data_IF_372704440409
#
_entry.id   IF_372704440409
#
_cell.length_a   1.000
_cell.length_b   1.000
_cell.length_c   1.000
_cell.angle_alpha   90.00
_cell.angle_beta   90.00
_cell.angle_gamma   90.00
#
_symmetry.space_group_name_H-M   'P 1'
#
loop_
_entity.id
_entity.type
_entity.pdbx_description
1 polymer ?
#
# COMPACT_ATOMS: atom_id res chain seq x y z
N UNK A 1 42.53 10.21 58.15
CA UNK A 1 41.79 8.82 58.35
C UNK A 1 39.79 9.44 58.23
N UNK A 2 39.75 8.97 57.05
CA UNK A 2 39.20 8.61 55.77
C UNK A 2 38.88 7.00 56.71
N UNK A 3 37.70 7.08 56.44
CA UNK A 3 36.37 5.87 56.19
C UNK A 3 35.43 6.84 55.19
N UNK A 4 35.18 6.17 53.80
CA UNK A 4 34.44 6.42 52.79
C UNK A 4 32.73 5.73 53.40
N UNK A 5 31.48 6.15 52.86
CA UNK A 5 30.48 5.23 52.61
C UNK A 5 30.63 5.00 50.85
N UNK A 6 30.31 3.48 50.79
CA UNK A 6 30.48 3.10 49.28
C UNK A 6 29.47 3.57 48.59
N UNK A 7 28.97 3.04 47.02
CA UNK A 7 28.29 3.46 46.08
C UNK A 7 26.90 2.52 45.97
N UNK A 8 25.82 3.29 46.72
CA UNK A 8 24.90 2.05 46.60
C UNK A 8 23.90 2.43 45.11
N UNK A 9 24.38 1.20 44.47
CA UNK A 9 23.56 1.34 43.39
C UNK A 9 22.62 2.42 42.19
N UNK A 10 23.31 2.66 41.18
CA UNK A 10 22.32 3.42 40.12
C UNK A 10 21.48 2.65 39.81
N UNK A 11 19.69 2.84 40.29
CA UNK A 11 18.81 2.27 39.32
C UNK A 11 18.27 2.58 38.47
N UNK A 12 19.04 2.87 37.36
CA UNK A 12 18.46 3.08 36.32
C UNK A 12 17.09 2.43 35.50
N UNK A 13 16.37 3.68 35.42
CA UNK A 13 15.19 3.20 34.91
C UNK A 13 15.05 3.50 33.77
N UNK A 14 15.31 1.98 33.20
CA UNK A 14 15.35 1.99 31.57
C UNK A 14 13.70 1.93 30.97
N UNK A 15 13.39 3.56 30.75
CA UNK A 15 12.04 3.51 30.10
C UNK A 15 12.03 3.09 28.56
N UNK A 16 12.22 1.83 28.47
CA UNK A 16 11.90 1.02 27.29
C UNK A 16 10.60 2.21 26.61
N UNK A 17 10.56 2.85 26.09
CA UNK A 17 9.41 3.44 24.96
C UNK A 17 9.56 2.01 23.99
N UNK A 18 8.18 1.45 24.57
CA UNK A 18 7.45 0.46 23.43
C UNK A 18 6.47 1.34 22.57
N UNK A 19 7.39 1.79 22.08
CA UNK A 19 6.31 3.11 20.16
C UNK A 19 5.20 2.30 19.89
N UNK A 20 4.41 2.09 21.14
CA UNK A 20 2.93 1.95 20.21
C UNK A 20 2.50 2.84 18.52
N UNK A 21 2.87 1.60 17.75
CA UNK A 21 2.40 2.51 16.85
C UNK A 21 1.09 3.31 16.79
N UNK A 22 1.29 4.14 16.81
CA UNK A 22 0.01 5.35 16.81
C UNK A 22 -0.59 5.96 15.47
N UNK A 23 -1.01 5.45 14.77
CA UNK A 23 -1.47 5.72 13.18
C UNK A 23 -2.69 7.03 13.67
N UNK A 24 -1.87 7.88 13.65
CA UNK A 24 -2.75 9.27 13.62
C UNK A 24 -2.01 10.54 13.25
N UNK A 25 -1.45 11.02 12.11
CA UNK A 25 -1.29 12.79 11.67
C UNK A 25 -2.19 12.56 10.45
N UNK A 26 -3.39 13.67 10.68
CA UNK A 26 -3.97 14.50 9.88
C UNK A 26 -3.03 15.42 9.12
N UNK A 27 -2.21 15.81 7.96
CA UNK A 27 -1.38 16.82 7.30
C UNK A 27 -2.76 17.72 7.18
N UNK A 28 -2.73 18.90 7.41
CA UNK A 28 -3.76 20.18 6.84
C UNK A 28 -3.77 20.13 4.77
N UNK A 29 -4.38 21.45 5.02
CA UNK A 29 -4.92 21.94 3.46
C UNK A 29 -5.11 20.78 1.89
N UNK A 30 -4.48 20.04 2.25
CA UNK A 30 -4.83 18.66 1.33
C UNK A 30 -5.03 17.49 1.74
N UNK A 31 -6.14 17.32 2.21
CA UNK A 31 -6.12 16.42 3.58
C UNK A 31 -5.97 15.16 2.90
N UNK A 32 -4.75 14.64 3.00
CA UNK A 32 -3.88 13.01 2.85
C UNK A 32 -4.35 12.39 4.07
N UNK A 33 -4.39 11.20 4.15
CA UNK A 33 -4.66 10.07 5.11
C UNK A 33 -3.67 9.64 4.98
N UNK A 34 -3.05 8.96 5.89
CA UNK A 34 -1.93 8.35 6.12
C UNK A 34 -1.81 6.98 7.73
N UNK A 35 -1.54 5.64 7.08
CA UNK A 35 -1.33 4.58 7.48
C UNK A 35 0.34 4.53 8.03
N UNK A 36 0.89 4.27 9.37
CA UNK A 36 1.98 4.00 9.58
C UNK A 36 1.82 2.82 10.22
N UNK A 37 3.67 1.72 10.08
CA UNK A 37 4.06 0.96 11.10
C UNK A 37 4.85 0.89 11.27
N UNK A 38 6.29 0.24 11.62
CA UNK A 38 7.61 0.15 11.70
C UNK A 38 7.75 -0.13 10.28
N UNK A 39 7.45 -0.77 9.67
CA UNK A 39 8.01 -0.95 8.07
C UNK A 39 7.54 0.05 7.19
N UNK A 40 5.93 0.30 6.79
CA UNK A 40 6.10 0.82 5.88
C UNK A 40 5.18 2.10 6.54
N UNK A 41 4.83 2.93 5.27
CA UNK A 41 4.20 4.54 5.60
C UNK A 41 2.99 4.46 3.98
N UNK A 42 1.60 4.20 4.50
CA UNK A 42 1.16 4.45 3.65
C UNK A 42 0.15 5.39 3.52
N UNK A 43 0.04 6.50 2.19
CA UNK A 43 -0.65 7.55 2.03
C UNK A 43 -1.36 7.84 0.74
N UNK A 44 -2.69 7.80 1.48
CA UNK A 44 -3.78 8.08 0.55
C UNK A 44 -4.37 9.21 0.21
N UNK A 45 -4.23 9.56 -0.59
CA UNK A 45 -4.63 11.47 -1.53
C UNK A 45 -6.02 11.12 -2.46
N UNK A 46 -7.17 11.25 -1.50
CA UNK A 46 -8.38 11.19 -2.09
C UNK A 46 -8.60 12.25 -3.30
N UNK A 47 -7.94 13.29 -3.13
CA UNK A 47 -8.67 14.55 -4.33
C UNK A 47 -7.39 13.99 -5.75
N UNK A 48 -6.69 13.10 -5.84
CA UNK A 48 -5.70 12.61 -6.48
C UNK A 48 -6.64 11.03 -6.95
N UNK A 49 -7.38 10.23 -6.32
CA UNK A 49 -7.95 8.99 -5.99
C UNK A 49 -6.50 8.13 -6.23
N UNK A 50 -5.60 8.10 -5.32
CA UNK A 50 -4.16 7.88 -5.52
C UNK A 50 -4.03 6.94 -3.91
N UNK A 51 -3.00 6.09 -4.35
CA UNK A 51 -2.25 5.60 -3.04
C UNK A 51 -0.95 5.49 -3.48
N UNK A 52 0.24 5.95 -2.59
CA UNK A 52 1.62 6.06 -2.45
C UNK A 52 1.73 4.94 -0.82
N UNK A 53 2.88 4.10 -0.95
CA UNK A 53 3.60 3.46 -0.20
C UNK A 53 4.70 3.52 0.23
N UNK A 54 5.52 3.88 1.08
CA UNK A 54 6.70 3.85 1.49
C UNK A 54 7.44 3.01 1.80
N UNK A 55 8.11 2.28 1.46
CA UNK A 55 9.02 1.08 2.16
C UNK A 55 9.95 1.45 2.87
N UNK A 56 10.39 1.64 4.13
CA UNK A 56 11.40 1.90 4.99
C UNK A 56 12.53 1.45 5.27
N UNK A 57 12.39 0.14 4.75
CA UNK A 57 13.67 -0.90 4.87
C UNK A 57 14.41 -0.25 3.59
N UNK A 58 13.56 -0.25 2.49
CA UNK A 58 13.90 -0.76 1.36
C UNK A 58 14.46 1.20 0.83
N UNK A 59 13.50 2.23 2.10
CA UNK A 59 13.90 3.53 1.64
C UNK A 59 13.27 4.25 -0.12
N UNK A 60 12.14 3.13 -0.63
CA UNK A 60 11.55 3.48 -1.81
C UNK A 60 9.91 3.65 -1.44
N UNK A 61 9.58 4.95 -2.62
CA UNK A 61 8.79 5.29 -2.25
C UNK A 61 7.88 4.52 -3.62
N UNK A 62 6.74 3.97 -3.39
CA UNK A 62 5.71 3.26 -4.69
C UNK A 62 4.32 3.93 -4.96
N UNK A 63 4.80 4.55 -6.31
CA UNK A 63 3.33 5.46 -6.70
C UNK A 63 2.64 4.92 -7.76
N UNK A 64 1.03 5.21 -7.20
CA UNK A 64 0.38 4.66 -8.90
C UNK A 64 0.95 5.94 -9.59
N UNK A 65 0.57 5.57 -10.84
CA UNK A 65 0.43 6.13 -11.99
C UNK A 65 -0.44 7.61 -12.12
N UNK A 66 0.43 8.50 -12.22
CA UNK A 66 -0.68 9.96 -12.30
C UNK A 66 -1.67 10.53 -13.13
N UNK A 67 -2.53 10.78 -12.27
CA UNK A 67 -3.50 11.03 -13.02
C UNK A 67 -4.10 11.67 -14.61
N UNK A 68 -3.44 12.77 -14.73
CA UNK A 68 -3.05 13.38 -16.02
C UNK A 68 -3.28 12.67 -17.08
N UNK A 69 -4.19 12.70 -17.95
CA UNK A 69 -4.63 12.08 -18.96
C UNK A 69 -5.28 10.59 -18.28
N UNK A 70 -5.68 10.30 -17.37
CA UNK A 70 -6.73 9.20 -16.91
C UNK A 70 -8.07 9.90 -16.47
N UNK A 71 -9.09 10.23 -17.22
CA UNK A 71 -10.72 10.72 -17.12
C UNK A 71 -11.36 9.40 -16.45
N UNK A 72 -10.69 8.60 -16.42
CA UNK A 72 -11.77 7.41 -15.28
C UNK A 72 -10.96 7.12 -13.80
N UNK A 73 -10.32 8.13 -13.58
CA UNK A 73 -9.67 7.86 -12.60
C UNK A 73 -10.26 9.15 -11.10
N UNK A 74 -11.42 8.19 -10.41
CA UNK A 74 -12.15 8.88 -9.55
C UNK A 74 -11.58 9.00 -8.44
N UNK A 75 -11.57 10.23 -7.94
CA UNK A 75 -11.33 10.72 -6.34
C UNK A 75 -12.38 10.06 -5.56
N UNK A 76 -11.16 9.57 -4.33
CA UNK A 76 -11.90 8.69 -2.94
C UNK A 76 -12.72 10.01 -2.29
N UNK A 77 -13.65 8.82 -1.79
CA UNK A 77 -15.17 9.62 -1.36
C UNK A 77 -15.05 9.14 0.39
N UNK A 78 -16.01 9.80 0.89
CA UNK A 78 -16.10 9.36 2.58
C UNK A 78 -15.00 8.73 2.77
N UNK A 79 -14.02 9.31 3.12
CA UNK A 79 -12.57 8.42 3.68
C UNK A 79 -13.06 8.45 5.21
N UNK A 80 -12.77 7.45 5.89
CA UNK A 80 -12.59 7.19 7.03
C UNK A 80 -11.53 6.32 7.67
N UNK A 81 -10.96 7.07 8.71
CA UNK A 81 -9.55 6.40 9.24
C UNK A 81 -9.69 5.75 10.78
N UNK A 82 -9.41 4.69 11.15
CA UNK A 82 -9.05 4.47 12.64
C UNK A 82 -8.43 2.89 12.31
N UNK A 83 -8.01 2.58 13.93
CA UNK A 83 -7.41 1.50 14.28
C UNK A 83 -6.33 0.65 13.12
N UNK A 84 -5.33 1.76 12.37
CA UNK A 84 -4.38 0.90 11.07
C UNK A 84 -5.38 0.38 9.88
N UNK A 85 -6.92 1.17 9.67
CA UNK A 85 -7.79 0.84 8.83
C UNK A 85 -7.84 2.11 7.95
N UNK A 86 -8.38 2.10 6.99
CA UNK A 86 -8.51 3.25 6.16
C UNK A 86 -9.60 2.75 4.88
N UNK A 87 -10.87 3.20 4.97
CA UNK A 87 -11.77 2.83 4.25
C UNK A 87 -12.33 4.33 3.39
N UNK A 88 -12.91 4.10 2.30
CA UNK A 88 -13.02 4.91 1.36
C UNK A 88 -14.46 4.32 -0.12
N UNK A 89 -14.65 5.46 -0.40
CA UNK A 89 -15.13 4.79 -1.34
C UNK A 89 -14.47 5.59 -3.03
N UNK A 90 -15.21 4.79 -4.19
CA UNK A 90 -14.37 5.48 -5.50
C UNK A 90 -15.43 5.01 -6.21
N UNK A 91 -15.48 4.77 -7.75
CA UNK A 91 -16.57 4.35 -8.85
C UNK A 91 -15.44 3.88 -9.56
N UNK A 92 -16.10 2.88 -10.60
CA UNK A 92 -16.18 1.28 -11.33
C UNK A 92 -16.76 0.84 -12.00
N UNK A 93 -17.08 0.47 -12.96
CA UNK A 93 -17.77 -0.01 -13.74
C UNK A 93 -19.24 0.55 -13.56
N UNK A 94 -19.22 1.52 -13.08
CA UNK A 94 -20.96 2.35 -13.68
C UNK A 94 -21.45 2.59 -11.46
N UNK A 95 -20.92 1.41 -10.52
CA UNK A 95 -21.21 1.59 -9.87
C UNK A 95 -19.88 1.98 -8.41
N UNK A 96 -20.87 2.40 -7.45
CA UNK A 96 -19.95 3.03 -6.12
C UNK A 96 -18.71 1.43 -5.40
N UNK A 97 -17.82 1.33 -5.36
CA UNK A 97 -16.85 0.56 -4.91
C UNK A 97 -16.59 0.92 -3.75
N UNK A 98 -15.80 0.19 -2.40
CA UNK A 98 -15.64 0.47 -0.96
C UNK A 98 -14.38 0.53 -1.40
N UNK A 99 -13.25 0.55 -0.68
CA UNK A 99 -11.79 -0.31 -0.77
C UNK A 99 -11.61 0.18 0.71
N UNK A 100 -11.18 -0.90 1.85
CA UNK A 100 -11.28 -0.78 2.71
C UNK A 100 -9.19 -1.66 2.57
N UNK A 101 -8.40 -0.67 3.46
CA UNK A 101 -6.66 -0.91 3.12
C UNK A 101 -6.51 -0.91 4.96
N UNK A 102 -5.84 -2.03 4.94
CA UNK A 102 -5.65 -2.68 6.29
C UNK A 102 -3.85 -2.96 6.59
N UNK A 103 -3.37 -1.97 7.35
CA UNK A 103 -2.15 -1.90 7.56
C UNK A 103 -2.02 -3.09 8.67
N UNK A 104 -1.22 -4.08 8.59
CA UNK A 104 -0.76 -5.04 9.59
C UNK A 104 -0.14 -4.30 10.84
N UNK A 105 0.24 -3.81 11.92
CA UNK A 105 0.70 -3.42 12.92
C UNK A 105 2.09 -3.58 12.95
N UNK A 106 2.27 -4.85 12.78
CA UNK A 106 4.00 -5.66 13.06
C UNK A 106 4.52 -6.33 11.93
N UNK A 107 3.76 -6.44 10.67
CA UNK A 107 4.63 -6.92 9.27
C UNK A 107 4.57 -6.15 7.86
N UNK A 108 5.11 -5.96 7.24
CA UNK A 108 5.37 -5.24 5.97
C UNK A 108 4.14 -5.66 5.14
N UNK A 109 3.15 -5.77 5.75
CA UNK A 109 1.81 -6.52 4.93
C UNK A 109 0.63 -5.19 4.50
N UNK A 110 -0.03 -5.01 3.82
CA UNK A 110 -0.93 -4.11 3.46
C UNK A 110 -2.08 -4.96 2.45
N UNK A 111 -3.21 -5.09 3.34
CA UNK A 111 -4.24 -5.77 2.66
C UNK A 111 -5.40 -4.84 2.18
N UNK A 112 -5.97 -5.61 0.94
CA UNK A 112 -6.86 -4.38 0.04
C UNK A 112 -7.78 -5.10 0.01
N UNK A 113 -9.24 -4.62 0.73
CA UNK A 113 -10.58 -5.47 0.19
C UNK A 113 -11.41 -4.52 -0.47
N UNK A 114 -12.11 -4.91 -1.52
CA UNK A 114 -12.56 -3.98 -2.31
C UNK A 114 -14.21 -4.79 -2.02
N UNK A 115 -15.28 -4.01 -2.25
CA UNK A 115 -16.68 -4.49 -2.71
C UNK A 115 -17.79 -3.60 -2.99
N UNK A 116 -18.60 -4.02 -4.30
CA UNK A 116 -19.81 -3.14 -4.56
C UNK A 116 -20.52 -2.77 -3.35
N UNK A 117 -20.58 -1.50 -3.31
CA UNK A 117 -22.06 -1.32 -2.28
C UNK A 117 -23.09 -1.43 -2.62
N UNK A 118 -23.48 -1.87 -3.67
CA UNK A 118 -24.48 -2.62 -4.39
C UNK A 118 -24.50 -3.91 -4.95
N UNK A 119 -24.05 -4.95 -3.71
CA UNK A 119 -23.30 -6.02 -4.80
C UNK A 119 -24.53 -7.20 -5.90
N UNK A 120 -26.09 -6.75 -5.84
CA UNK A 120 -26.96 -7.05 -6.44
C UNK A 120 -26.94 -6.25 -7.98
N UNK A 121 -26.49 -4.98 -7.77
CA UNK A 121 -26.20 -4.30 -9.11
C UNK A 121 -25.26 -4.66 -10.55
N UNK A 122 -25.80 -4.58 -11.85
CA UNK A 122 -25.01 -5.01 -12.74
C UNK A 122 -23.78 -4.62 -12.78
N UNK A 123 -22.53 -5.26 -12.56
CA UNK A 123 -21.68 -4.61 -12.24
C UNK A 123 -20.43 -4.89 -13.85
N UNK A 124 -20.13 -3.25 -14.56
CA UNK A 124 -19.87 -3.46 -15.82
C UNK A 124 -18.23 -4.12 -15.79
N UNK A 125 -17.69 -4.77 -15.94
CA UNK A 125 -16.18 -5.07 -15.68
C UNK A 125 -14.98 -6.02 -14.56
N UNK A 126 -14.44 -5.30 -14.23
CA UNK A 126 -13.56 -5.28 -13.11
C UNK A 126 -12.92 -4.82 -12.28
N UNK A 127 -12.68 -4.24 -11.32
CA UNK A 127 -11.76 -3.62 -10.29
C UNK A 127 -10.84 -3.77 -9.63
N UNK A 128 -10.00 -3.12 -10.04
CA UNK A 128 -8.75 -3.21 -8.89
C UNK A 128 -8.08 -1.61 -8.50
N UNK A 129 -7.83 -1.56 -7.65
CA UNK A 129 -6.53 -0.54 -7.54
C UNK A 129 -5.49 0.06 -9.15
N UNK A 130 -5.34 1.09 -9.38
CA UNK A 130 -4.12 1.20 -9.63
C UNK A 130 -2.68 0.61 -9.61
N UNK A 131 -2.23 0.19 -9.78
CA UNK A 131 -0.74 -0.61 -9.89
C UNK A 131 0.31 0.59 -9.01
N UNK A 132 0.63 -0.23 -8.11
CA UNK A 132 2.40 0.82 -7.95
C UNK A 132 3.11 0.45 -8.57
N UNK A 133 3.72 1.65 -9.43
CA UNK A 133 4.65 1.63 -10.07
C UNK A 133 6.16 1.00 -9.36
N UNK A 134 6.85 0.29 -10.19
CA UNK A 134 8.42 -0.17 -9.59
C UNK A 134 9.46 0.74 -9.21
N UNK A 135 10.26 1.53 -8.32
CA UNK A 135 10.80 2.78 -8.08
C UNK A 135 12.22 2.67 -8.63
N UNK A 136 12.30 1.19 -9.40
CA UNK A 136 13.44 1.47 -9.78
C UNK A 136 13.89 0.67 -11.63
N UNK A 137 14.74 1.96 -12.29
CA UNK A 137 14.75 1.39 -13.82
C UNK A 137 15.24 0.20 -13.77
N UNK A 138 15.70 -0.87 -13.38
CA UNK A 138 16.06 -1.97 -13.53
C UNK A 138 15.28 -3.40 -13.11
N UNK A 139 14.08 -2.96 -12.92
CA UNK A 139 12.88 -3.95 -11.80
C UNK A 139 12.52 -5.05 -13.48
N UNK A 140 12.27 -5.87 -12.51
CA UNK A 140 11.60 -7.14 -13.41
C UNK A 140 9.94 -7.88 -13.01
N UNK A 141 9.56 -7.52 -13.30
CA UNK A 141 8.07 -7.84 -13.49
C UNK A 141 8.08 -9.86 -13.45
N UNK A 142 7.35 -10.00 -12.38
CA UNK A 142 7.53 -11.45 -11.78
C UNK A 142 6.18 -12.27 -12.06
N UNK A 143 5.74 -13.00 -13.28
CA UNK A 143 4.64 -13.48 -13.35
C UNK A 143 4.58 -14.85 -13.21
N UNK A 144 3.55 -15.79 -12.77
CA UNK A 144 3.72 -16.98 -12.69
C UNK A 144 2.62 -17.47 -14.02
N UNK A 145 2.86 -17.20 -14.74
CA UNK A 145 1.75 -17.52 -16.20
C UNK A 145 2.88 -18.96 -17.06
N UNK A 146 1.76 -19.52 -17.67
CA UNK A 146 2.12 -20.77 -18.32
C UNK A 146 2.96 -21.53 -18.08
N UNK A 147 2.43 -22.09 -16.38
CA UNK A 147 3.24 -23.18 -15.90
C UNK A 147 4.77 -23.41 -15.53
N UNK A 148 5.26 -21.93 -15.88
CA UNK A 148 6.77 -22.01 -15.90
C UNK A 148 7.25 -20.69 -15.13
N UNK A 149 6.50 -19.84 -15.71
CA UNK A 149 6.37 -18.13 -14.80
C UNK A 149 7.53 -17.25 -15.80
N UNK A 150 7.57 -16.30 -15.51
CA UNK A 150 8.48 -15.64 -16.67
C UNK A 150 9.14 -14.12 -15.92
N UNK A 151 10.02 -13.86 -16.38
CA UNK A 151 10.34 -12.47 -15.75
C UNK A 151 10.53 -11.54 -16.85
N UNK A 152 9.96 -10.23 -17.02
CA UNK A 152 9.59 -9.39 -17.62
C UNK A 152 10.53 -8.30 -17.44
N UNK A 153 11.78 -7.46 -17.91
CA UNK A 153 11.77 -6.36 -17.40
C UNK A 153 10.98 -5.00 -17.96
N UNK A 154 11.18 -4.28 -16.92
CA UNK A 154 9.92 -2.65 -17.18
C UNK A 154 10.52 -2.45 -18.58
N UNK A 155 11.41 -2.00 -18.94
CA UNK A 155 12.27 -1.63 -19.72
C UNK A 155 11.76 -1.88 -21.11
N UNK A 156 10.69 -3.64 -21.24
CA UNK A 156 10.35 -3.90 -22.39
C UNK A 156 9.26 -3.18 -22.75
N UNK A 157 9.56 -2.76 -24.46
CA UNK A 157 8.71 -1.88 -25.18
C UNK A 157 7.40 -2.11 -25.24
N UNK A 158 7.20 -3.86 -25.85
CA UNK A 158 5.90 -4.68 -25.84
C UNK A 158 5.84 -5.33 -25.39
N UNK A 159 4.58 -5.42 -24.26
CA UNK A 159 4.83 -6.74 -23.21
C UNK A 159 3.90 -7.27 -23.85
N UNK A 160 4.50 -8.61 -24.07
CA UNK A 160 3.83 -10.00 -24.73
C UNK A 160 2.02 -10.11 -24.56
N UNK A 161 1.76 -9.73 -23.13
CA UNK A 161 0.33 -10.17 -22.93
C UNK A 161 -0.18 -9.00 -22.51
N UNK A 162 -1.28 -8.04 -23.00
CA UNK A 162 -1.75 -7.21 -22.17
C UNK A 162 -2.81 -7.08 -21.32
N UNK A 163 -3.69 -8.30 -21.32
CA UNK A 163 -4.70 -9.04 -20.58
C UNK A 163 -4.12 -10.25 -20.30
N UNK A 164 -4.54 -10.67 -18.53
CA UNK A 164 -4.20 -12.57 -18.33
C UNK A 164 -5.95 -12.41 -17.87
N UNK A 165 -6.20 -13.23 -18.21
CA UNK A 165 -7.62 -14.18 -17.57
C UNK A 165 -7.15 -15.07 -16.34
N UNK A 166 -7.71 -14.93 -15.27
CA UNK A 166 -7.29 -15.84 -14.22
C UNK A 166 -6.99 -17.00 -14.09
N UNK A 167 -7.45 -17.82 -15.38
CA UNK A 167 -7.57 -19.45 -15.98
C UNK A 167 -5.55 -19.40 -15.66
N UNK A 168 -5.26 -18.29 -17.17
CA UNK A 168 -3.41 -18.31 -17.23
C UNK A 168 -2.96 -18.21 -16.24
N UNK A 169 -3.21 -18.05 -14.84
CA UNK A 169 -2.07 -17.90 -13.99
C UNK A 169 -2.16 -19.01 -13.14
N UNK A 170 -0.85 -19.59 -13.30
CA UNK A 170 -0.78 -20.59 -12.06
C UNK A 170 -0.24 -20.72 -10.80
N UNK A 171 -0.30 -19.20 -10.27
CA UNK A 171 -0.26 -18.72 -9.36
C UNK A 171 -0.96 -17.16 -9.04
N UNK A 172 -1.83 -16.95 -8.02
CA UNK A 172 -2.56 -15.65 -8.43
C UNK A 172 -2.05 -14.36 -7.60
N UNK A 173 -0.69 -14.29 -8.78
CA UNK A 173 0.30 -13.19 -7.94
C UNK A 173 1.06 -12.81 -8.99
N UNK A 174 1.57 -11.50 -8.96
CA UNK A 174 2.57 -10.44 -9.50
C UNK A 174 3.20 -10.38 -8.96
N UNK A 175 4.50 -10.45 -8.53
CA UNK A 175 5.89 -10.07 -8.30
C UNK A 175 6.60 -8.58 -8.93
N UNK A 176 7.31 -7.79 -8.39
CA UNK A 176 8.30 -6.73 -8.76
C UNK A 176 9.22 -7.48 -8.38
N UNK A 177 10.39 -7.76 -8.74
CA UNK A 177 11.98 -7.87 -8.11
C UNK A 177 12.87 -6.35 -8.85
N UNK A 178 14.11 -6.61 -7.76
CA UNK A 178 14.85 -5.82 -8.35
C UNK A 178 16.02 -6.36 -9.19
N UNK A 179 16.43 -6.05 -10.27
CA UNK A 179 17.29 -6.44 -11.10
C UNK A 179 18.73 -6.89 -10.80
#
# INVERSE_FOLDING_TARGET
MNLTPTPGAACGLLLLFVSASMAYARQGAEENYVLQNPHLRVTVRPKLGAIEVYDKRARRIWTQPEPTGRPDRNPFKNVQAGNNVLTFQTRSGGLDVRVTVTLDARKPELLVVTAAERPEARFGGGFSLDVLLPPYPDANIAIADYSNGHLYPITLKDFPATWFAGDRLNMPWVGVCQG
#
